data_IF_196743542374
#
_entry.id   IF_196743542374
#
_cell.length_a   1.000
_cell.length_b   1.000
_cell.length_c   1.000
_cell.angle_alpha   90.00
_cell.angle_beta   90.00
_cell.angle_gamma   90.00
#
_symmetry.space_group_name_H-M   'P 1'
#
loop_
_entity.id
_entity.type
_entity.pdbx_description
1 polymer ?
#
# COMPACT_ATOMS: atom_id res chain seq x y z
N UNK A 1 12.07 70.78 59.71
CA UNK A 1 10.61 70.20 59.57
C UNK A 1 10.72 69.46 57.75
N UNK A 2 10.95 70.77 56.67
CA UNK A 2 11.19 70.03 55.69
C UNK A 2 12.35 69.32 55.29
N UNK A 3 13.38 69.11 56.17
CA UNK A 3 14.63 67.76 55.76
C UNK A 3 14.38 66.52 56.03
N UNK A 4 13.31 66.73 57.17
CA UNK A 4 12.66 65.55 57.61
C UNK A 4 12.09 64.73 57.04
N UNK A 5 11.23 65.58 56.57
CA UNK A 5 10.13 65.03 55.09
C UNK A 5 10.68 64.20 53.80
N UNK A 6 11.59 65.05 53.21
CA UNK A 6 12.54 64.49 51.89
C UNK A 6 13.28 63.10 52.33
N UNK A 7 13.84 63.10 53.66
CA UNK A 7 13.85 61.73 53.96
C UNK A 7 13.39 60.41 53.84
N UNK A 8 12.13 60.76 54.32
CA UNK A 8 10.91 59.89 54.22
C UNK A 8 10.53 59.58 52.86
N UNK A 9 10.47 60.57 52.19
CA UNK A 9 10.39 60.16 50.50
C UNK A 9 11.14 59.43 49.90
N UNK A 10 12.44 59.81 50.28
CA UNK A 10 13.95 58.81 49.75
C UNK A 10 13.44 57.76 50.19
N UNK A 11 13.40 57.36 51.40
CA UNK A 11 13.24 56.16 52.14
C UNK A 11 12.17 55.02 51.25
N UNK A 12 10.95 56.03 50.80
CA UNK A 12 9.35 55.56 50.56
C UNK A 12 10.24 55.08 48.77
N UNK A 13 11.08 55.77 48.25
CA UNK A 13 11.34 55.77 46.99
C UNK A 13 12.28 54.21 46.96
N UNK A 14 13.08 54.40 47.96
CA UNK A 14 13.86 52.89 47.69
C UNK A 14 13.31 51.57 48.36
N UNK A 15 12.56 52.12 48.70
CA UNK A 15 11.18 50.46 49.38
C UNK A 15 10.63 50.28 47.98
N UNK A 16 9.93 51.09 47.33
CA UNK A 16 9.81 50.87 46.35
C UNK A 16 10.80 50.07 45.16
N UNK A 17 11.64 50.68 44.81
CA UNK A 17 12.71 50.45 44.78
C UNK A 17 13.22 48.85 44.42
N UNK A 18 13.30 48.33 45.97
CA UNK A 18 13.73 47.21 46.43
C UNK A 18 11.87 46.17 46.33
N UNK A 19 11.26 46.81 46.31
CA UNK A 19 9.87 46.31 45.95
C UNK A 19 9.76 45.89 44.77
N UNK A 20 10.06 46.45 43.86
CA UNK A 20 10.63 46.31 42.15
C UNK A 20 11.20 45.49 41.98
N UNK A 21 12.43 45.45 42.29
CA UNK A 21 13.57 44.71 41.92
C UNK A 21 12.94 43.56 42.57
N UNK A 22 12.82 43.29 43.74
CA UNK A 22 12.05 41.25 44.21
C UNK A 22 11.21 41.11 42.84
N UNK A 23 10.17 41.89 43.12
CA UNK A 23 8.80 41.64 42.35
C UNK A 23 9.38 40.85 40.56
N UNK A 24 10.51 41.48 39.91
CA UNK A 24 11.53 40.95 38.55
C UNK A 24 12.05 39.96 38.83
N UNK A 25 12.85 40.13 40.11
CA UNK A 25 13.54 38.66 40.18
C UNK A 25 12.85 37.38 40.15
N UNK A 26 11.42 37.34 41.05
CA UNK A 26 10.64 36.41 40.97
C UNK A 26 10.27 36.29 39.49
N UNK A 27 10.08 37.15 38.63
CA UNK A 27 9.73 36.79 37.46
C UNK A 27 10.61 36.28 36.97
N UNK A 28 12.12 36.85 36.66
CA UNK A 28 13.00 36.39 36.04
C UNK A 28 12.95 34.91 36.50
N UNK A 29 13.09 34.42 37.47
CA UNK A 29 13.25 32.49 38.01
C UNK A 29 11.74 32.00 37.52
N UNK A 30 10.28 32.94 37.40
CA UNK A 30 9.64 32.59 36.85
C UNK A 30 9.64 31.83 35.22
N UNK A 31 10.41 32.90 34.11
CA UNK A 31 11.02 32.87 33.03
C UNK A 31 11.96 31.60 33.20
N UNK A 32 13.11 31.48 33.75
CA UNK A 32 13.75 30.58 33.73
C UNK A 32 13.55 28.96 33.46
N UNK A 33 12.40 28.89 35.36
CA UNK A 33 11.57 27.52 34.63
C UNK A 33 10.64 27.20 33.59
N UNK A 34 10.24 28.14 32.53
CA UNK A 34 9.56 28.12 31.78
C UNK A 34 11.04 27.33 31.18
N UNK A 35 11.62 28.42 30.49
CA UNK A 35 12.78 28.19 29.82
C UNK A 35 13.29 26.38 29.78
N UNK A 36 13.85 26.34 31.21
CA UNK A 36 14.07 25.25 31.45
C UNK A 36 13.01 24.22 30.43
N UNK A 37 11.99 23.93 31.12
CA UNK A 37 10.75 23.11 30.76
C UNK A 37 10.72 23.06 28.74
N UNK A 38 10.60 24.33 28.70
CA UNK A 38 10.57 24.23 27.18
C UNK A 38 11.50 23.30 26.59
N UNK A 39 13.19 23.42 27.46
CA UNK A 39 13.96 23.17 26.62
C UNK A 39 14.10 21.18 26.66
N UNK A 40 13.93 21.02 27.65
CA UNK A 40 13.25 19.68 28.05
C UNK A 40 11.99 19.06 27.05
N UNK A 41 10.71 19.74 26.79
CA UNK A 41 9.78 19.25 25.89
C UNK A 41 10.61 19.39 24.24
N UNK A 42 11.40 20.18 24.29
CA UNK A 42 12.03 20.52 22.63
C UNK A 42 13.18 19.10 22.50
N UNK A 43 13.42 18.37 23.56
CA UNK A 43 14.66 17.61 23.80
C UNK A 43 13.92 16.66 23.28
N UNK A 44 12.50 16.23 24.07
CA UNK A 44 12.01 14.57 23.89
C UNK A 44 11.38 14.89 22.83
N UNK A 45 10.58 16.39 21.92
CA UNK A 45 10.65 16.01 20.75
C UNK A 45 11.04 15.98 19.38
N UNK A 46 12.81 16.18 19.64
CA UNK A 46 13.67 15.72 18.52
C UNK A 46 13.98 14.29 18.92
N UNK A 47 13.84 13.71 20.13
CA UNK A 47 14.00 12.43 20.13
C UNK A 47 13.09 11.59 19.41
N UNK A 48 11.70 11.75 19.45
CA UNK A 48 10.63 11.25 18.93
C UNK A 48 10.74 11.53 17.66
N UNK A 49 11.16 12.27 17.12
CA UNK A 49 10.98 12.40 16.10
C UNK A 49 12.04 12.16 15.19
N UNK A 50 13.05 11.95 15.98
CA UNK A 50 14.58 10.70 15.01
C UNK A 50 14.07 9.33 15.26
N UNK A 51 13.20 8.89 16.13
CA UNK A 51 12.92 7.85 16.19
C UNK A 51 11.66 6.96 15.54
N UNK A 52 10.58 8.13 15.00
CA UNK A 52 9.80 7.95 14.20
C UNK A 52 10.56 7.80 12.88
N UNK A 53 11.47 8.94 12.69
CA UNK A 53 12.23 9.19 11.19
C UNK A 53 12.89 7.62 10.85
N UNK A 54 13.35 7.07 12.13
CA UNK A 54 13.99 5.64 11.94
C UNK A 54 13.44 4.63 11.12
N UNK A 55 11.94 4.57 12.38
CA UNK A 55 11.08 3.76 11.98
C UNK A 55 10.63 3.58 10.82
N UNK A 56 10.70 5.13 9.99
CA UNK A 56 9.72 5.07 8.81
C UNK A 56 10.46 4.81 7.23
N UNK A 57 11.80 5.16 7.99
CA UNK A 57 12.62 4.55 7.14
C UNK A 57 12.99 3.00 6.74
N UNK A 58 12.67 2.19 8.23
CA UNK A 58 12.79 0.77 8.07
C UNK A 58 11.48 0.37 7.40
N UNK A 59 10.41 1.03 7.81
CA UNK A 59 8.77 1.11 6.93
C UNK A 59 8.76 0.92 5.68
N UNK A 60 9.79 2.16 4.85
CA UNK A 60 10.13 1.98 3.80
C UNK A 60 10.34 0.38 3.01
N UNK A 61 12.07 0.61 3.77
CA UNK A 61 12.63 -0.98 3.11
C UNK A 61 11.88 -2.24 3.39
N UNK A 62 11.19 -2.39 4.59
CA UNK A 62 10.45 -3.66 4.04
C UNK A 62 9.18 -3.75 2.85
N UNK A 63 8.47 -2.27 2.79
CA UNK A 63 7.74 -2.11 2.09
C UNK A 63 8.08 -2.27 0.53
N UNK A 64 9.52 -1.56 0.04
CA UNK A 64 9.91 -1.77 -1.10
C UNK A 64 10.34 -3.52 -1.19
N UNK A 65 11.37 -4.29 0.08
CA UNK A 65 10.98 -5.62 0.45
C UNK A 65 9.67 -6.66 -0.33
N UNK A 66 9.16 -6.05 0.13
CA UNK A 66 7.56 -6.63 0.03
C UNK A 66 7.21 -6.43 -1.49
N UNK A 67 7.34 -5.53 -2.20
CA UNK A 67 7.13 -4.83 -3.46
C UNK A 67 8.05 -5.26 -4.74
N UNK A 68 9.05 -5.73 -4.30
CA UNK A 68 9.73 -6.69 -4.69
C UNK A 68 9.75 -8.45 -5.03
N UNK A 69 8.98 -8.87 -4.12
CA UNK A 69 8.67 -9.90 -3.80
C UNK A 69 7.45 -10.55 -4.63
N UNK A 70 6.03 -9.67 -4.45
CA UNK A 70 5.43 -9.32 -5.19
C UNK A 70 5.34 -9.75 -7.02
N UNK A 71 6.12 -8.65 -7.35
CA UNK A 71 6.60 -8.33 -8.62
C UNK A 71 7.38 -9.60 -9.20
N UNK A 72 8.47 -10.38 -8.30
CA UNK A 72 8.36 -12.16 -8.75
C UNK A 72 7.82 -12.89 -8.54
N UNK A 73 6.75 -12.61 -7.49
CA UNK A 73 4.93 -13.66 -7.86
C UNK A 73 4.59 -13.39 -8.98
N UNK A 74 4.22 -12.38 -9.76
CA UNK A 74 3.33 -12.00 -11.03
C UNK A 74 4.69 -12.41 -11.98
N UNK A 75 6.04 -12.14 -12.23
CA UNK A 75 6.69 -12.49 -13.00
C UNK A 75 6.53 -14.77 -13.20
N UNK A 76 6.87 -14.93 -11.85
CA UNK A 76 6.02 -16.73 -11.86
C UNK A 76 4.48 -16.53 -12.40
N UNK A 77 3.77 -16.01 -12.33
CA UNK A 77 2.60 -16.36 -12.76
C UNK A 77 2.56 -16.26 -14.12
N UNK A 78 2.57 -14.99 -14.61
CA UNK A 78 2.76 -14.71 -16.15
C UNK A 78 3.66 -15.67 -16.57
N UNK A 79 5.00 -16.61 -16.30
CA UNK A 79 5.30 -17.34 -16.96
C UNK A 79 4.57 -18.90 -16.48
N UNK A 80 3.70 -19.37 -16.03
CA UNK A 80 2.75 -19.88 -15.21
C UNK A 80 1.56 -20.06 -16.91
N UNK A 81 1.13 -18.81 -16.31
CA UNK A 81 -0.49 -18.74 -17.68
C UNK A 81 0.64 -18.83 -19.20
N UNK A 82 1.76 -18.32 -19.52
CA UNK A 82 2.11 -18.91 -20.84
C UNK A 82 2.47 -19.92 -20.95
N UNK A 83 2.87 -20.93 -19.90
CA UNK A 83 3.11 -22.51 -20.37
C UNK A 83 1.71 -22.85 -20.50
N UNK A 84 0.51 -22.87 -19.60
CA UNK A 84 -0.54 -23.23 -19.70
C UNK A 84 -1.22 -22.65 -20.90
N UNK A 85 -1.37 -21.55 -21.52
CA UNK A 85 -1.88 -21.25 -22.90
C UNK A 85 -1.07 -22.18 -23.75
N UNK A 86 0.08 -22.44 -23.95
CA UNK A 86 0.90 -23.24 -24.87
C UNK A 86 0.07 -24.46 -24.88
N UNK A 87 0.02 -24.91 -23.64
CA UNK A 87 -0.49 -26.22 -23.51
C UNK A 87 -1.66 -26.35 -24.34
N UNK A 88 -2.67 -24.92 -23.83
CA UNK A 88 -4.24 -25.60 -23.96
C UNK A 88 -4.52 -25.48 -25.79
N UNK A 89 -3.33 -24.34 -26.53
CA UNK A 89 -3.20 -24.63 -28.20
C UNK A 89 -2.92 -26.21 -28.31
N UNK A 90 -2.33 -26.79 -27.67
CA UNK A 90 -2.03 -28.24 -28.03
C UNK A 90 -3.32 -29.39 -27.81
N UNK A 91 -4.13 -28.93 -27.07
CA UNK A 91 -5.34 -29.95 -26.55
C UNK A 91 -6.12 -29.76 -27.63
N UNK A 92 -6.82 -30.99 -28.69
CA UNK A 92 -7.54 -30.97 -29.71
C UNK A 92 -8.60 -29.85 -29.69
N UNK A 93 -9.23 -29.08 -30.25
CA UNK A 93 -10.94 -28.40 -29.99
C UNK A 93 -12.05 -29.33 -30.28
N UNK A 94 -12.68 -28.93 -28.96
CA UNK A 94 -14.51 -30.14 -29.41
C UNK A 94 -14.51 -30.42 -30.35
N UNK A 95 -14.46 -29.29 -31.69
CA UNK A 95 -14.33 -29.04 -33.22
C UNK A 95 -13.78 -30.37 -33.80
N UNK A 96 -12.80 -30.10 -33.45
CA UNK A 96 -11.58 -31.05 -34.28
C UNK A 96 -12.18 -32.95 -33.16
N UNK A 97 -12.25 -32.99 -32.09
CA UNK A 97 -12.48 -34.37 -31.86
C UNK A 97 -14.27 -34.90 -32.56
N UNK A 98 -15.00 -33.70 -33.06
CA UNK A 98 -16.23 -33.91 -33.30
C UNK A 98 -15.79 -34.49 -34.94
N UNK A 99 -14.57 -33.39 -35.64
CA UNK A 99 -14.48 -33.88 -37.14
C UNK A 99 -14.32 -35.34 -36.80
N UNK A 100 -12.96 -35.53 -36.34
CA UNK A 100 -12.27 -37.09 -36.00
C UNK A 100 -13.71 -38.11 -36.12
N UNK A 101 -14.27 -37.18 -34.83
CA UNK A 101 -15.59 -38.91 -34.73
C UNK A 101 -16.61 -38.82 -36.17
N UNK A 102 -16.67 -37.47 -36.82
CA UNK A 102 -17.62 -37.93 -38.25
C UNK A 102 -17.10 -38.56 -39.72
N UNK A 103 -15.27 -38.41 -39.22
CA UNK A 103 -14.89 -38.79 -40.22
C UNK A 103 -14.52 -40.62 -39.78
N UNK A 104 -14.69 -40.52 -39.00
CA UNK A 104 -14.64 -42.17 -38.23
C UNK A 104 -16.06 -42.95 -38.41
N UNK A 105 -17.15 -42.15 -38.49
CA UNK A 105 -18.70 -42.61 -38.79
C UNK A 105 -18.45 -42.83 -40.14
N UNK A 106 -17.99 -41.99 -41.35
CA UNK A 106 -17.79 -42.20 -42.62
C UNK A 106 -17.09 -43.58 -43.02
N UNK A 107 -15.70 -43.63 -42.38
CA UNK A 107 -14.64 -44.76 -42.54
C UNK A 107 -15.40 -45.98 -41.65
N UNK A 108 -16.06 -46.27 -40.97
CA UNK A 108 -16.31 -47.07 -40.42
C UNK A 108 -17.50 -48.19 -40.73
N UNK A 109 -16.73 -49.43 -41.20
CA UNK A 109 -17.18 -50.51 -42.16
C UNK A 109 -18.61 -50.76 -41.46
N UNK A 110 -18.91 -50.76 -39.71
CA UNK A 110 -19.81 -51.09 -38.65
C UNK A 110 -21.31 -50.01 -38.75
N UNK A 111 -21.08 -49.13 -40.03
CA UNK A 111 -22.31 -48.14 -39.97
C UNK A 111 -22.36 -47.84 -41.56
N UNK A 112 -21.75 -48.43 -42.63
CA UNK A 112 -21.83 -48.22 -43.54
C UNK A 112 -22.81 -49.22 -44.66
N UNK A 113 -24.38 -48.97 -44.41
CA UNK A 113 -25.21 -49.58 -45.24
C UNK A 113 -24.44 -49.22 -46.65
N UNK A 114 -24.11 -50.47 -47.46
CA UNK A 114 -24.15 -50.27 -48.43
C UNK A 114 -25.07 -50.36 -49.70
N UNK A 115 -25.86 -49.16 -49.89
CA UNK A 115 -27.16 -49.85 -50.98
C UNK A 115 -25.78 -49.25 -52.05
N UNK A 116 -27.29 -50.50 -52.86
CA UNK A 116 -26.73 -50.84 -54.53
C UNK A 116 -27.06 -49.71 -55.21
N UNK A 117 -26.94 -49.17 -56.33
CA UNK A 117 -27.09 -48.20 -57.46
C UNK A 117 -28.58 -48.07 -57.72
N UNK A 118 -29.46 -49.19 -58.02
CA UNK A 118 -31.17 -49.15 -57.84
C UNK A 118 -31.67 -48.67 -56.60
N UNK A 119 -31.13 -48.99 -55.39
CA UNK A 119 -31.93 -48.59 -54.29
C UNK A 119 -31.98 -46.88 -54.01
N UNK A 120 -30.69 -46.46 -54.36
CA UNK A 120 -30.16 -44.86 -54.67
C UNK A 120 -31.21 -44.31 -55.23
N UNK A 121 -31.44 -44.98 -56.30
CA UNK A 121 -32.29 -44.06 -57.45
C UNK A 121 -33.87 -44.18 -57.43
N UNK A 122 -34.30 -45.11 -56.65
CA UNK A 122 -35.24 -45.07 -55.90
C UNK A 122 -35.66 -44.17 -54.87
N UNK A 123 -34.91 -44.06 -53.87
CA UNK A 123 -34.37 -43.33 -52.61
C UNK A 123 -34.79 -41.22 -53.09
N UNK A 124 -34.24 -41.08 -54.47
CA UNK A 124 -34.25 -40.19 -54.40
C UNK A 124 -35.59 -39.84 -55.25
N UNK A 125 -36.13 -40.90 -56.18
CA UNK A 125 -37.21 -40.49 -57.05
C UNK A 125 -38.44 -40.23 -55.70
N UNK A 126 -37.90 -41.01 -54.54
CA UNK A 126 -39.43 -40.58 -53.64
C UNK A 126 -39.01 -39.30 -52.44
N UNK A 127 -38.05 -38.48 -52.92
CA UNK A 127 -37.96 -37.38 -52.12
C UNK A 127 -37.77 -36.10 -53.14
N UNK A 128 -38.43 -36.13 -54.59
CA UNK A 128 -39.10 -35.48 -55.17
C UNK A 128 -40.60 -35.30 -55.22
#
# INVERSE_FOLDING_TARGET
>A
MAREDDSVKVYAVLQEMLRRSNAEMTRLRDLEQRLDSLENRLASLEEVSLERMEKSTDKFIDVNATLRNVNDEIFRMRNNLEKINRQVNKFARKRDIKEIEKMFELLSPLKQEFVTKGELEEELRTRE
#
